data_IF_679634807131
#
_entry.id   IF_679634807131
#
_cell.length_a   1.000
_cell.length_b   1.000
_cell.length_c   1.000
_cell.angle_alpha   90.00
_cell.angle_beta   90.00
_cell.angle_gamma   90.00
#
_symmetry.space_group_name_H-M   'P 1'
#
loop_
_entity.id
_entity.type
_entity.pdbx_description
1 polymer ?
#
# COMPACT_ATOMS: atom_id res chain seq x y z
N UNK A 1 18.85 13.52 8.70
CA UNK A 1 18.13 14.03 7.42
C UNK A 1 17.38 12.44 7.31
N UNK A 2 15.91 12.61 7.61
CA UNK A 2 14.80 12.09 7.20
C UNK A 2 14.58 11.42 5.67
N UNK A 3 14.84 10.83 5.19
CA UNK A 3 14.65 10.63 3.61
C UNK A 3 14.08 9.82 2.78
N UNK A 4 13.18 9.84 1.85
CA UNK A 4 12.78 9.11 0.72
C UNK A 4 13.41 8.39 0.20
N UNK A 5 13.19 6.75 -0.44
CA UNK A 5 14.09 6.00 -0.73
C UNK A 5 14.61 6.74 -2.34
N UNK A 6 13.87 7.63 -3.01
CA UNK A 6 14.63 8.32 -4.24
C UNK A 6 15.50 9.20 -4.13
N UNK A 7 15.83 9.69 -2.77
CA UNK A 7 16.74 10.42 -2.35
C UNK A 7 18.07 10.15 -2.35
N UNK A 8 18.06 8.89 -1.45
CA UNK A 8 19.65 8.33 -1.71
C UNK A 8 20.11 8.00 -2.53
N UNK A 9 20.19 7.91 -3.86
CA UNK A 9 20.77 7.96 -4.61
C UNK A 9 21.45 9.25 -5.36
N UNK A 10 20.75 10.74 -5.34
CA UNK A 10 21.05 11.73 -5.31
C UNK A 10 21.90 11.62 -4.51
N UNK A 11 21.67 11.88 -2.84
CA UNK A 11 21.95 11.98 -1.94
C UNK A 11 24.07 11.87 -2.07
N UNK A 12 24.15 10.14 -2.34
CA UNK A 12 25.23 9.53 -2.54
C UNK A 12 25.60 10.36 -3.57
N UNK A 13 25.95 10.09 -4.87
CA UNK A 13 26.35 10.25 -6.17
C UNK A 13 26.88 11.78 -5.97
N UNK A 14 26.26 12.48 -5.38
CA UNK A 14 26.60 14.28 -5.29
C UNK A 14 27.70 14.02 -4.05
N UNK A 15 27.38 13.60 -3.21
CA UNK A 15 28.52 13.22 -1.96
C UNK A 15 27.77 14.32 -0.89
N UNK A 16 25.97 14.43 -1.08
CA UNK A 16 25.89 15.18 0.13
C UNK A 16 25.22 13.97 1.16
N UNK A 17 25.58 13.17 1.37
CA UNK A 17 25.29 12.05 2.16
C UNK A 17 26.47 11.11 2.77
N UNK A 18 27.01 11.25 4.14
CA UNK A 18 28.05 10.57 4.54
C UNK A 18 27.73 8.78 4.26
N UNK A 19 29.03 8.56 3.96
CA UNK A 19 28.88 6.74 4.13
C UNK A 19 28.82 6.12 5.65
N UNK A 20 28.06 5.45 5.63
CA UNK A 20 27.86 5.26 7.15
C UNK A 20 29.03 3.54 7.25
N UNK A 21 29.57 3.21 6.78
CA UNK A 21 29.70 1.94 7.19
C UNK A 21 30.90 2.24 8.23
N UNK A 22 31.84 2.81 8.28
CA UNK A 22 32.98 3.19 9.18
C UNK A 22 32.25 3.30 10.79
N UNK A 23 31.13 4.18 10.58
CA UNK A 23 30.30 4.11 11.91
C UNK A 23 29.40 2.76 12.51
N UNK A 24 28.87 2.10 11.23
CA UNK A 24 28.09 1.29 11.81
C UNK A 24 29.27 0.12 12.62
N UNK A 25 30.47 0.09 12.08
CA UNK A 25 31.29 -1.06 12.14
C UNK A 25 31.70 -0.53 13.48
N UNK A 26 32.07 0.65 13.65
CA UNK A 26 32.48 1.26 15.10
C UNK A 26 31.47 0.52 16.09
N UNK A 27 30.45 1.17 15.62
CA UNK A 27 29.20 1.00 16.84
C UNK A 27 28.62 -0.44 17.02
N UNK A 28 28.89 -1.56 16.28
CA UNK A 28 28.04 -3.05 16.36
C UNK A 28 26.54 -2.93 15.70
N UNK A 29 26.22 -1.85 14.53
CA UNK A 29 25.37 -1.63 13.95
C UNK A 29 25.13 -2.89 12.66
N UNK A 30 24.78 -3.98 12.99
CA UNK A 30 24.27 -4.97 11.78
C UNK A 30 23.23 -4.61 10.70
N UNK A 31 23.48 -4.05 9.31
CA UNK A 31 22.43 -4.24 9.00
C UNK A 31 21.04 -5.47 8.61
N UNK A 32 21.72 -7.15 9.18
CA UNK A 32 20.99 -7.85 9.38
C UNK A 32 19.63 -7.76 10.28
N UNK A 33 19.41 -6.57 11.24
CA UNK A 33 18.63 -6.52 12.25
C UNK A 33 17.52 -5.89 12.08
N UNK A 34 17.66 -5.42 10.71
CA UNK A 34 16.69 -4.41 9.42
C UNK A 34 15.99 -5.38 8.88
N UNK A 35 14.54 -4.84 8.44
CA UNK A 35 14.26 -6.00 6.71
C UNK A 35 14.83 -5.69 5.83
N UNK A 36 15.73 -6.65 4.94
CA UNK A 36 16.20 -6.37 3.96
C UNK A 36 15.59 -5.52 2.90
N UNK A 37 13.88 -5.70 2.81
CA UNK A 37 13.43 -4.66 1.92
C UNK A 37 14.09 -3.44 2.29
N UNK A 38 14.06 -3.13 3.82
CA UNK A 38 14.00 -1.57 3.70
C UNK A 38 15.51 -1.18 4.04
N UNK A 39 16.42 -2.28 3.79
CA UNK A 39 17.52 -1.59 3.70
C UNK A 39 18.13 -1.35 1.90
N UNK A 40 17.16 -2.38 1.56
CA UNK A 40 17.34 -2.14 0.18
C UNK A 40 16.63 -1.02 -0.43
N UNK A 41 15.93 -0.65 0.19
CA UNK A 41 15.17 0.78 -0.15
C UNK A 41 15.73 2.05 -0.17
N UNK A 42 16.16 2.13 1.25
CA UNK A 42 16.30 3.35 2.39
C UNK A 42 18.27 3.59 2.52
N UNK A 43 18.75 2.48 2.61
CA UNK A 43 19.89 3.00 2.79
C UNK A 43 21.21 2.42 2.14
N UNK A 44 20.97 1.46 1.25
CA UNK A 44 22.16 1.54 -0.08
C UNK A 44 21.96 2.02 -1.49
N UNK A 45 23.82 2.04 -1.72
CA UNK A 45 23.55 3.12 -3.00
C UNK A 45 24.73 2.46 -3.73
N UNK A 46 24.82 1.88 -4.86
CA UNK A 46 24.07 1.58 -5.58
C UNK A 46 23.31 0.72 -5.09
N UNK A 47 21.98 0.56 -5.74
CA UNK A 47 20.90 -0.50 -4.64
C UNK A 47 21.44 -1.86 -4.60
N UNK A 48 21.52 -2.44 -3.70
CA UNK A 48 21.90 -3.78 -3.36
C UNK A 48 23.34 -3.96 -3.16
N UNK A 49 23.75 -3.15 -3.20
CA UNK A 49 25.41 -3.01 -2.58
C UNK A 49 25.58 -2.90 -1.22
N UNK A 50 26.78 -2.97 -0.44
CA UNK A 50 26.93 -2.81 0.83
C UNK A 50 27.73 -1.34 1.20
N UNK A 51 26.85 -0.46 0.49
CA UNK A 51 27.53 0.70 0.89
C UNK A 51 26.37 1.73 1.39
N UNK A 52 26.18 2.03 2.68
CA UNK A 52 25.04 2.21 3.54
C UNK A 52 25.33 3.57 3.73
N UNK A 53 24.27 4.27 2.85
CA UNK A 53 23.91 6.02 2.84
C UNK A 53 22.96 6.84 3.90
N UNK A 54 22.55 5.60 4.69
CA UNK A 54 21.10 5.77 5.86
C UNK A 54 21.08 4.91 6.57
N UNK A 55 20.71 4.85 7.58
CA UNK A 55 19.92 3.51 8.87
C UNK A 55 18.21 3.61 8.11
N UNK A 56 17.87 2.23 7.84
CA UNK A 56 16.42 2.49 8.32
C UNK A 56 15.44 2.80 9.38
N UNK A 57 14.79 4.18 9.55
CA UNK A 57 13.96 4.48 10.30
C UNK A 57 12.88 3.89 11.07
N UNK A 58 11.65 3.74 9.46
CA UNK A 58 10.63 3.43 9.54
C UNK A 58 10.47 2.92 8.26
N UNK A 59 9.72 1.33 8.20
CA UNK A 59 9.35 0.58 7.25
C UNK A 59 7.76 0.86 7.67
N UNK A 60 6.84 0.75 6.67
CA UNK A 60 5.52 0.99 6.28
C UNK A 60 5.40 0.29 5.19
N UNK A 61 4.01 -0.16 4.74
CA UNK A 61 3.34 -0.84 3.54
C UNK A 61 2.05 -0.38 3.52
N UNK A 62 1.79 -0.08 2.16
CA UNK A 62 0.45 -0.31 1.28
C UNK A 62 -0.13 -1.51 1.72
N UNK A 63 -1.86 -1.35 2.43
CA UNK A 63 -2.55 -2.52 2.88
C UNK A 63 -3.86 -2.32 3.16
N UNK A 64 -4.40 -3.12 3.59
CA UNK A 64 -6.17 -2.89 4.09
C UNK A 64 -6.99 -2.80 5.27
N UNK A 65 -7.45 -1.68 5.46
CA UNK A 65 -8.68 -2.29 6.37
C UNK A 65 -9.71 -2.27 5.97
N UNK A 66 -10.74 -2.91 6.93
CA UNK A 66 -12.11 -3.09 6.33
C UNK A 66 -12.83 -3.64 7.88
N UNK A 67 -14.18 -3.18 7.34
CA UNK A 67 -15.19 -2.68 8.32
C UNK A 67 -15.76 -4.42 9.30
N UNK A 68 -14.57 -4.94 9.79
CA UNK A 68 -15.39 -6.37 10.63
C UNK A 68 -16.61 -6.39 11.44
N UNK A 69 -16.90 -5.86 12.12
CA UNK A 69 -18.34 -5.34 12.29
C UNK A 69 -19.64 -5.47 11.15
N UNK A 70 -19.09 -5.58 9.81
CA UNK A 70 -20.38 -5.74 9.01
C UNK A 70 -19.76 -7.22 8.43
N UNK A 71 -18.86 -7.65 8.41
CA UNK A 71 -18.31 -8.33 7.39
C UNK A 71 -18.97 -9.97 8.83
N UNK A 72 -18.90 -9.49 9.91
CA UNK A 72 -19.80 -10.40 11.07
C UNK A 72 -21.04 -10.54 10.96
N UNK A 73 -21.71 -9.52 10.50
CA UNK A 73 -23.22 -9.61 10.72
C UNK A 73 -23.79 -11.23 9.63
N UNK A 74 -24.27 -11.71 10.16
CA UNK A 74 -24.96 -13.44 9.30
C UNK A 74 -25.77 -13.28 8.59
N UNK A 75 -26.78 -11.86 8.22
CA UNK A 75 -27.45 -11.91 6.92
C UNK A 75 -26.55 -11.32 6.29
N UNK A 76 -25.72 -10.66 6.54
CA UNK A 76 -24.55 -10.05 4.99
C UNK A 76 -23.89 -11.20 4.82
N UNK A 77 -23.43 -12.06 5.76
CA UNK A 77 -22.68 -13.17 5.18
C UNK A 77 -23.24 -14.63 4.28
N UNK A 78 -24.13 -14.80 4.95
CA UNK A 78 -25.18 -15.70 3.90
C UNK A 78 -25.74 -15.12 2.79
N UNK A 79 -26.14 -13.52 2.52
CA UNK A 79 -26.64 -13.27 1.24
C UNK A 79 -25.12 -13.40 0.27
N UNK A 80 -23.75 -12.70 0.96
CA UNK A 80 -22.62 -12.98 -0.34
C UNK A 80 -22.27 -14.13 -0.61
N UNK A 81 -22.41 -15.11 0.25
CA UNK A 81 -22.23 -16.41 0.14
C UNK A 81 -23.07 -17.61 -1.07
N UNK A 82 -24.19 -16.63 -0.78
CA UNK A 82 -25.38 -17.12 -1.47
C UNK A 82 -25.09 -16.30 -3.00
N UNK A 83 -24.79 -15.24 -3.13
CA UNK A 83 -24.11 -14.74 -4.82
C UNK A 83 -23.15 -14.93 -5.24
N UNK A 84 -21.90 -15.29 -4.16
CA UNK A 84 -20.56 -15.28 -4.53
C UNK A 84 -19.84 -17.11 -4.71
N UNK A 85 -20.82 -17.94 -3.75
CA UNK A 85 -20.27 -18.93 -3.50
C UNK A 85 -19.20 -19.59 -2.53
N UNK A 86 -18.87 -18.32 -1.72
CA UNK A 86 -18.15 -18.23 -0.60
C UNK A 86 -17.89 -17.22 0.20
N UNK A 87 -17.46 -17.44 1.09
CA UNK A 87 -17.36 -16.58 2.35
C UNK A 87 -17.15 -14.87 2.49
N UNK A 88 -17.54 -14.21 2.79
CA UNK A 88 -17.49 -12.99 3.77
C UNK A 88 -16.63 -12.93 4.33
N UNK A 89 -15.63 -12.85 3.65
CA UNK A 89 -14.14 -12.46 5.00
C UNK A 89 -12.79 -11.71 4.18
N UNK A 90 -11.52 -11.76 4.79
CA UNK A 90 -10.37 -11.47 4.17
C UNK A 90 -10.22 -11.84 2.92
N UNK A 91 -10.31 -10.69 1.78
CA UNK A 91 -10.54 -11.70 0.16
C UNK A 91 -8.83 -12.43 0.07
N UNK A 92 -8.86 -13.17 -0.43
CA UNK A 92 -7.46 -14.29 -0.58
C UNK A 92 -6.95 -13.60 -2.30
N UNK A 93 -7.55 -13.08 -2.55
CA UNK A 93 -7.07 -11.85 -3.87
C UNK A 93 -7.71 -11.06 -4.37
N UNK A 94 -7.21 -9.79 -5.55
CA UNK A 94 -8.18 -8.38 -5.60
C UNK A 94 -9.25 -9.06 -6.70
N UNK A 95 -9.43 -10.50 -7.25
CA UNK A 95 -10.99 -10.37 -7.22
C UNK A 95 -11.87 -10.66 -5.95
N UNK A 96 -11.38 -11.77 -5.38
CA UNK A 96 -12.20 -11.32 -4.25
C UNK A 96 -12.64 -10.26 -3.43
N UNK A 97 -11.73 -9.43 -3.79
CA UNK A 97 -11.56 -8.31 -3.10
C UNK A 97 -12.76 -7.17 -3.62
N UNK A 98 -12.69 -7.43 -4.77
CA UNK A 98 -13.50 -6.53 -6.18
C UNK A 98 -15.34 -7.11 -5.64
N UNK A 99 -15.34 -8.23 -5.68
CA UNK A 99 -16.39 -9.02 -5.34
C UNK A 99 -16.88 -8.65 -3.99
N UNK A 100 -16.30 -8.43 -3.17
CA UNK A 100 -16.49 -7.99 -1.30
C UNK A 100 -17.36 -6.70 -1.76
N UNK A 101 -16.15 -5.60 -2.60
CA UNK A 101 -16.38 -4.37 -2.58
C UNK A 101 -17.50 -4.09 -3.41
N UNK A 102 -17.61 -4.44 -4.43
CA UNK A 102 -19.20 -4.67 -5.22
C UNK A 102 -20.17 -4.64 -4.52
N UNK A 103 -20.29 -5.71 -3.43
CA UNK A 103 -21.31 -6.31 -2.74
C UNK A 103 -21.51 -5.37 -1.87
N UNK A 104 -20.60 -4.23 -1.20
CA UNK A 104 -21.60 -3.02 -0.09
C UNK A 104 -21.67 -1.69 -0.62
N UNK A 105 -21.41 -1.88 -2.29
CA UNK A 105 -21.43 -0.68 -3.01
C UNK A 105 -23.32 -0.44 -3.51
N UNK A 106 -23.26 0.75 -2.91
CA UNK A 106 -24.60 1.46 -2.84
C UNK A 106 -25.66 0.73 -1.58
N UNK A 107 -25.05 0.22 -0.91
CA UNK A 107 -25.81 -1.00 0.26
C UNK A 107 -26.00 -0.08 0.88
N UNK A 108 -27.26 0.20 1.60
CA UNK A 108 -28.14 0.50 2.91
C UNK A 108 -27.74 -0.40 4.06
N UNK A 109 -26.89 0.31 4.90
CA UNK A 109 -26.79 -0.74 6.30
C UNK A 109 -26.95 0.42 7.58
N UNK A 110 -27.31 0.37 8.44
CA UNK A 110 -27.80 0.93 9.26
C UNK A 110 -28.82 2.38 9.28
N UNK A 111 -29.53 2.22 7.81
CA UNK A 111 -30.22 3.31 7.30
C UNK A 111 -29.43 4.18 6.69
N UNK A 112 -28.17 4.08 6.16
CA UNK A 112 -27.53 4.89 5.62
C UNK A 112 -26.82 4.01 4.53
N UNK A 113 -26.72 5.12 3.32
CA UNK A 113 -26.03 4.21 1.96
C UNK A 113 -24.45 4.28 2.44
N UNK A 114 -23.64 3.19 2.02
CA UNK A 114 -22.63 2.67 1.90
C UNK A 114 -21.68 2.56 1.01
N UNK A 115 -20.54 2.51 0.81
CA UNK A 115 -19.90 1.85 -0.24
C UNK A 115 -18.21 1.21 -0.31
N UNK A 116 -17.97 0.71 -1.28
CA UNK A 116 -17.23 -0.62 -1.59
C UNK A 116 -15.91 -0.41 -0.77
N UNK A 117 -15.27 0.88 -1.39
CA UNK A 117 -13.92 1.27 -0.61
C UNK A 117 -13.51 2.50 -1.02
N UNK A 118 -12.86 3.00 -0.51
CA UNK A 118 -11.88 4.30 -0.55
C UNK A 118 -10.37 3.95 -0.43
N UNK A 119 -10.06 4.19 -2.06
CA UNK A 119 -8.39 4.04 -2.78
C UNK A 119 -8.25 5.31 -2.87
N UNK A 120 -6.65 4.94 -3.40
CA UNK A 120 -5.79 5.53 -3.81
C UNK A 120 -6.34 6.24 -5.07
N UNK A 121 -6.42 7.86 -5.26
CA UNK A 121 -7.07 8.38 -7.20
C UNK A 121 -6.23 9.91 -7.16
N UNK A 122 -5.44 10.26 -6.10
CA UNK A 122 -5.03 11.92 -5.62
C UNK A 122 -3.94 11.48 -7.04
N UNK A 123 -4.10 12.95 -7.70
CA UNK A 123 -3.07 12.94 -8.97
C UNK A 123 -1.91 13.33 -8.70
N UNK A 124 -1.26 13.87 -7.37
CA UNK A 124 -0.29 14.46 -6.80
C UNK A 124 0.77 13.21 -6.86
N UNK A 125 2.34 13.63 -6.39
CA UNK A 125 3.54 12.11 -6.92
C UNK A 125 3.10 11.17 -6.57
N UNK A 126 2.07 11.20 -5.41
CA UNK A 126 2.12 9.27 -4.50
C UNK A 126 0.76 8.97 -4.55
N UNK A 127 -0.11 9.62 -4.52
CA UNK A 127 -1.17 8.99 -4.83
C UNK A 127 -1.92 8.05 -5.17
N UNK A 128 -2.12 8.41 -6.88
CA UNK A 128 -2.71 7.21 -7.75
C UNK A 128 -1.61 6.31 -8.12
N UNK A 129 -0.43 6.77 -7.95
CA UNK A 129 0.90 5.93 -8.21
C UNK A 129 1.05 4.96 -7.49
N UNK A 130 1.21 5.29 -6.04
CA UNK A 130 1.24 4.26 -4.63
C UNK A 130 -0.08 2.69 -5.21
N UNK A 131 -0.98 3.55 -5.18
CA UNK A 131 -2.16 2.41 -5.33
C UNK A 131 -2.69 1.60 -6.63
N UNK A 132 -2.07 2.76 -7.74
CA UNK A 132 -1.87 1.47 -8.86
C UNK A 132 -0.86 1.06 -8.71
N UNK A 133 0.72 1.18 -8.44
CA UNK A 133 1.49 -0.08 -8.52
C UNK A 133 1.49 -1.04 -7.66
N UNK A 134 0.66 -1.01 -6.30
CA UNK A 134 0.15 -2.05 -5.86
C UNK A 134 -0.49 -3.03 -6.03
N UNK A 135 -1.37 -2.76 -7.27
CA UNK A 135 -2.01 -3.43 -8.45
C UNK A 135 -1.43 -4.42 -9.24
N UNK A 136 -0.58 -3.23 -10.14
CA UNK A 136 1.05 -3.63 -10.52
C UNK A 136 1.99 -4.82 -10.33
N UNK A 137 2.47 -4.50 -9.26
CA UNK A 137 2.63 -5.80 -8.17
C UNK A 137 2.33 -6.57 -8.29
N UNK A 138 0.80 -6.58 -7.80
CA UNK A 138 0.12 -8.22 -7.73
C UNK A 138 0.25 -9.26 -8.49
N UNK A 139 0.25 -8.17 -10.01
CA UNK A 139 -0.31 -9.03 -11.29
C UNK A 139 1.27 -9.21 -11.63
N UNK A 140 2.04 -9.09 -11.31
CA UNK A 140 3.60 -9.47 -11.38
C UNK A 140 3.87 -8.49 -12.75
N UNK A 141 3.84 -7.58 -12.50
CA UNK A 141 5.20 -6.17 -13.53
C UNK A 141 6.01 -6.00 -12.62
N UNK A 142 7.23 -5.63 -14.03
CA UNK A 142 8.57 -5.70 -13.53
C UNK A 142 8.90 -3.74 -14.38
N UNK A 143 9.64 -3.35 -12.84
CA UNK A 143 9.68 -1.76 -13.35
C UNK A 143 10.46 -1.92 -14.63
N UNK A 144 11.63 -2.51 -15.09
CA UNK A 144 12.50 -2.54 -16.06
C UNK A 144 13.41 -4.24 -16.44
N UNK A 145 14.24 -4.31 -17.37
CA UNK A 145 14.52 -5.66 -17.52
C UNK A 145 15.61 -6.20 -16.13
N UNK A 146 15.07 -7.12 -15.97
CA UNK A 146 16.43 -7.39 -14.30
C UNK A 146 17.67 -7.65 -14.87
N UNK A 147 17.72 -7.80 -15.90
CA UNK A 147 19.55 -8.21 -16.59
C UNK A 147 19.60 -6.86 -17.21
N UNK A 148 18.79 -6.05 -17.70
CA UNK A 148 19.48 -4.48 -18.32
C UNK A 148 18.60 -3.57 -18.06
N UNK A 149 20.04 -2.29 -16.88
CA UNK A 149 19.07 -1.64 -15.98
C UNK A 149 18.47 -0.53 -17.26
N UNK A 150 17.63 -0.09 -16.97
CA UNK A 150 16.88 1.26 -17.94
C UNK A 150 16.23 1.17 -19.06
N UNK A 151 15.99 -0.33 -19.20
CA UNK A 151 15.75 -0.86 -20.41
C UNK A 151 14.20 -1.54 -20.05
N UNK A 152 12.80 -0.64 -20.37
CA UNK A 152 11.67 -0.41 -19.02
C UNK A 152 10.01 -1.08 -20.22
N UNK A 153 10.75 -0.99 -21.92
CA UNK A 153 9.70 -1.61 -22.92
C UNK A 153 9.48 -3.06 -22.57
N UNK A 154 8.65 -3.71 -22.48
CA UNK A 154 7.65 -5.22 -22.37
C UNK A 154 7.93 -5.46 -20.92
N UNK A 155 8.02 -4.44 -19.98
CA UNK A 155 8.01 -4.86 -18.59
C UNK A 155 7.11 -3.68 -17.95
N UNK A 156 7.27 -2.48 -18.09
CA UNK A 156 6.39 -1.65 -16.94
C UNK A 156 5.38 -1.55 -17.92
N UNK A 157 5.42 -1.74 -19.37
CA UNK A 157 4.22 -1.72 -20.02
C UNK A 157 3.61 -2.69 -20.68
N UNK A 158 4.15 -3.99 -19.85
CA UNK A 158 3.75 -5.44 -20.12
C UNK A 158 1.91 -5.61 -20.08
N UNK A 159 1.38 -6.32 -20.77
CA UNK A 159 0.20 -7.13 -20.63
C UNK A 159 -0.26 -7.45 -19.06
N UNK A 160 0.70 -7.29 -18.28
CA UNK A 160 -0.11 -7.64 -16.87
C UNK A 160 -0.22 -6.41 -16.12
N UNK A 161 0.98 -5.29 -16.46
CA UNK A 161 0.45 -4.05 -16.38
C UNK A 161 -0.51 -3.04 -16.65
N UNK A 162 -0.78 -3.31 -18.06
CA UNK A 162 -1.79 -3.25 -18.85
C UNK A 162 -3.61 -4.01 -17.82
N UNK A 163 -3.10 -4.69 -17.91
CA UNK A 163 -4.32 -5.52 -16.74
C UNK A 163 -5.09 -5.01 -15.42
N UNK A 164 -3.32 -4.71 -14.86
CA UNK A 164 -4.04 -4.29 -13.46
C UNK A 164 -4.05 -2.56 -13.14
N UNK A 165 -3.92 -1.56 -13.98
CA UNK A 165 -4.26 -0.32 -14.92
C UNK A 165 -5.78 -0.61 -15.17
N UNK A 166 -6.03 -1.69 -15.45
CA UNK A 166 -7.43 -1.44 -15.91
C UNK A 166 -8.50 -2.30 -14.66
N UNK A 167 -8.13 -3.16 -14.22
CA UNK A 167 -8.34 -3.16 -12.76
C UNK A 167 -8.46 -2.59 -11.82
N UNK A 168 -7.74 -1.54 -11.47
CA UNK A 168 -7.50 -0.77 -10.55
C UNK A 168 -8.54 0.61 -11.16
N UNK A 169 -8.58 0.96 -11.98
CA UNK A 169 -9.76 1.81 -12.81
C UNK A 169 -11.13 1.39 -12.70
N UNK A 170 -11.65 0.01 -12.82
CA UNK A 170 -12.51 -0.72 -12.59
C UNK A 170 -12.94 -0.60 -11.40
N UNK A 171 -12.29 -0.94 -10.18
CA UNK A 171 -12.30 -0.62 -8.66
C UNK A 171 -12.52 0.57 -8.21
N UNK A 172 -12.39 1.44 -8.65
CA UNK A 172 -12.66 2.69 -8.45
C UNK A 172 -13.92 2.93 -9.03
N UNK A 173 -13.99 2.73 -10.27
CA UNK A 173 -15.82 3.23 -10.95
C UNK A 173 -16.74 2.62 -10.69
N UNK A 174 -16.43 1.42 -9.96
CA UNK A 174 -17.42 0.31 -8.91
C UNK A 174 -17.81 0.19 -7.85
N UNK A 175 -16.35 0.66 -7.09
CA UNK A 175 -16.32 0.70 -5.49
C UNK A 175 -16.39 1.92 -5.00
N UNK A 176 -15.77 2.97 -5.36
CA UNK A 176 -15.03 4.19 -4.49
C UNK A 176 -16.53 5.35 -4.23
N UNK A 177 -16.68 5.98 -3.27
CA UNK A 177 -17.85 6.82 -2.88
C UNK A 177 -17.82 7.47 -4.04
N UNK A 178 -18.77 8.55 -4.28
CA UNK A 178 -19.06 9.47 -4.55
C UNK A 178 -18.08 10.83 -4.31
N UNK A 179 -17.27 11.84 -5.18
CA UNK A 179 -16.43 12.73 -4.70
C UNK A 179 -15.11 12.40 -4.49
N UNK A 180 -14.81 10.86 -4.97
CA UNK A 180 -12.98 10.71 -4.34
C UNK A 180 -12.20 10.26 -5.38
N UNK A 181 -12.75 10.94 -6.42
CA UNK A 181 -11.56 11.10 -7.82
C UNK A 181 -10.53 12.26 -7.46
N UNK A 182 -9.74 11.89 -5.74
CA UNK A 182 -8.81 13.00 -5.85
C UNK A 182 -8.50 12.53 -4.47
N UNK A 183 -8.52 11.41 -3.87
CA UNK A 183 -8.23 10.77 -2.64
C UNK A 183 -7.39 10.22 -1.91
N UNK A 184 -6.10 10.24 -1.40
CA UNK A 184 -5.37 9.95 -0.71
C UNK A 184 -5.24 9.40 0.64
N UNK A 185 -4.21 9.40 2.11
CA UNK A 185 -3.95 9.37 3.20
C UNK A 185 -5.00 9.53 3.60
N UNK A 186 -5.08 10.53 4.29
CA UNK A 186 -6.84 11.48 5.07
C UNK A 186 -8.01 11.60 4.43
N UNK A 187 -8.36 11.29 3.31
CA UNK A 187 -9.47 11.24 2.69
C UNK A 187 -9.73 9.54 2.68
N UNK A 188 -9.05 8.80 2.87
CA UNK A 188 -9.33 7.07 2.59
C UNK A 188 -10.00 7.32 4.60
N UNK A 189 -8.76 7.51 5.06
CA UNK A 189 -8.94 7.27 6.65
C UNK A 189 -10.60 8.02 7.03
N UNK A 190 -10.69 9.38 6.45
CA UNK A 190 -11.87 10.14 7.07
C UNK A 190 -13.13 8.72 6.55
N UNK A 191 -13.00 8.92 5.17
CA UNK A 191 -14.30 8.05 4.57
C UNK A 191 -14.30 6.40 4.92
N UNK A 192 -13.76 6.04 5.69
CA UNK A 192 -13.42 5.13 6.18
C UNK A 192 -14.19 4.99 7.85
N UNK A 193 -13.33 6.23 8.53
CA UNK A 193 -13.56 6.57 10.07
C UNK A 193 -15.60 7.33 9.67
N UNK A 194 -15.81 7.91 9.30
CA UNK A 194 -17.21 8.50 8.98
C UNK A 194 -18.04 7.10 8.58
N UNK A 195 -17.77 6.10 8.71
CA UNK A 195 -18.46 4.38 8.04
C UNK A 195 -19.02 4.93 6.72
N UNK A 196 -18.46 5.17 5.97
CA UNK A 196 -18.66 5.71 4.23
C UNK A 196 -18.36 4.37 3.28
N UNK A 197 -17.22 3.67 3.87
CA UNK A 197 -17.29 2.81 3.13
C UNK A 197 -16.76 1.26 3.82
N UNK A 198 -17.03 0.25 3.33
CA UNK A 198 -16.51 -1.34 3.84
C UNK A 198 -14.46 -1.71 3.94
N UNK A 199 -14.10 -1.06 3.10
CA UNK A 199 -12.49 -0.73 2.83
C UNK A 199 -11.83 0.32 2.81
N UNK A 200 -10.66 0.36 3.05
CA UNK A 200 -9.98 1.59 3.19
C UNK A 200 -8.50 0.92 2.65
N UNK A 201 -8.25 1.63 1.69
CA UNK A 201 -6.61 1.32 1.20
C UNK A 201 -5.23 2.37 2.06
N UNK A 202 -4.52 1.92 2.29
CA UNK A 202 -3.69 2.98 3.34
C UNK A 202 -2.32 2.52 3.77
N UNK A 203 -1.55 3.12 4.57
CA UNK A 203 -0.40 2.66 5.04
C UNK A 203 -0.53 2.25 6.84
N UNK A 204 0.05 1.32 6.90
CA UNK A 204 0.18 0.94 8.34
C UNK A 204 0.68 1.80 8.95
N UNK A 205 1.42 2.96 9.13
CA UNK A 205 1.08 4.20 10.04
C UNK A 205 -0.02 4.52 10.15
N UNK A 206 -1.12 4.61 9.59
CA UNK A 206 -2.88 4.60 9.94
C UNK A 206 -3.61 4.01 10.36
N UNK A 207 -3.25 2.81 10.63
CA UNK A 207 -3.85 1.81 11.39
C UNK A 207 -4.21 2.34 12.97
N UNK A 208 -3.01 2.82 13.55
CA UNK A 208 -3.72 2.94 15.15
C UNK A 208 -4.66 3.95 14.97
N UNK A 209 -5.23 4.69 14.19
CA UNK A 209 -6.69 5.82 13.95
C UNK A 209 -7.57 5.16 13.90
N UNK A 210 -7.36 3.77 13.36
CA UNK A 210 -8.90 2.60 13.37
C UNK A 210 -8.69 1.64 14.24
N UNK A 211 -7.55 1.50 14.58
CA UNK A 211 -7.42 0.04 15.49
C UNK A 211 -8.42 -0.27 16.27
N UNK A 212 -8.98 0.66 17.32
CA UNK A 212 -9.27 0.71 18.67
C UNK A 212 -11.10 0.69 17.97
N UNK A 213 -11.90 0.16 18.82
CA UNK A 213 -13.65 0.35 18.59
C UNK A 213 -13.34 1.65 18.94
N UNK A 214 -14.82 2.08 18.43
CA UNK A 214 -15.23 3.43 18.43
C UNK A 214 -16.14 3.63 19.26
N UNK A 215 -16.81 5.02 19.20
CA UNK A 215 -18.14 4.99 20.03
C UNK A 215 -19.20 4.52 18.92
N UNK A 216 -19.19 4.43 17.88
CA UNK A 216 -20.54 3.98 16.94
C UNK A 216 -20.23 2.40 16.60
N UNK A 217 -19.82 1.82 17.83
CA UNK A 217 -19.39 0.07 17.65
C UNK A 217 -18.46 -0.48 16.33
N UNK A 218 -17.87 0.40 15.55
CA UNK A 218 -16.71 -0.06 14.55
C UNK A 218 -15.72 -0.56 15.32
N UNK A 219 -15.60 -1.85 14.36
CA UNK A 219 -14.27 -2.83 14.55
C UNK A 219 -13.95 -3.28 13.25
N UNK A 220 -12.49 -2.89 13.07
CA UNK A 220 -11.74 -2.92 12.25
C UNK A 220 -10.93 -4.03 12.10
N UNK A 221 -10.99 -4.64 10.93
CA UNK A 221 -9.94 -5.84 10.72
C UNK A 221 -9.07 -5.52 9.57
N UNK A 222 -8.07 -5.68 9.47
CA UNK A 222 -6.98 -5.74 8.76
C UNK A 222 -6.01 -6.67 8.12
N UNK A 223 -5.74 -6.46 6.98
CA UNK A 223 -4.89 -7.43 5.59
C UNK A 223 -3.72 -6.84 4.69
N UNK A 224 -2.65 -7.83 4.26
CA UNK A 224 -2.10 -6.95 3.43
C UNK A 224 -2.63 -7.07 2.36
N UNK A 225 -1.75 -6.45 1.25
CA UNK A 225 -2.44 -6.55 -0.07
C UNK A 225 -2.72 -7.70 -0.85
N UNK A 226 -3.89 -7.89 -1.35
CA UNK A 226 -4.55 -9.10 -1.39
C UNK A 226 -3.57 -9.53 -2.77
N UNK A 227 -2.87 -11.33 -2.81
CA UNK A 227 -2.04 -11.06 -3.61
C UNK A 227 -3.21 -11.63 -5.25
N UNK A 228 -2.25 -11.53 -6.52
CA UNK A 228 -2.97 -12.16 -7.24
C UNK A 228 -2.05 -13.13 -8.31
N UNK A 229 -1.44 -12.56 -9.24
CA UNK A 229 -0.25 -13.94 -9.75
C UNK A 229 1.49 -13.73 -8.58
N UNK A 230 1.38 -12.65 -7.95
CA UNK A 230 2.17 -13.13 -7.05
C UNK A 230 1.67 -11.69 -5.56
N UNK A 231 2.45 -12.35 -4.76
CA UNK A 231 2.07 -11.76 -3.36
C UNK A 231 2.89 -10.32 -3.39
N UNK A 232 2.48 -9.24 -3.35
CA UNK A 232 3.12 -7.72 -3.40
C UNK A 232 2.47 -6.90 -2.65
N UNK A 233 3.08 -6.23 -2.47
CA UNK A 233 2.75 -4.41 -1.91
C UNK A 233 3.61 -3.39 -2.26
N UNK A 234 3.17 -1.94 -2.34
CA UNK A 234 4.04 -0.94 -2.42
C UNK A 234 4.41 -1.07 -0.96
N UNK A 235 5.86 -0.47 -0.88
CA UNK A 235 7.36 -0.30 0.44
C UNK A 235 6.95 1.27 0.42
N UNK A 236 6.50 1.46 1.92
CA UNK A 236 6.54 3.12 1.95
C UNK A 236 8.10 2.53 3.30
N UNK A 237 7.89 4.08 3.64
CA UNK A 237 9.07 4.23 5.26
C UNK A 237 9.94 5.00 4.81
N UNK A 238 11.23 5.21 5.32
CA UNK A 238 12.37 6.04 5.32
C UNK A 238 13.87 5.98 6.23
N UNK A 239 14.56 6.04 5.44
CA UNK A 239 15.84 6.45 6.06
C UNK A 239 16.34 7.71 6.46
N UNK A 240 17.11 7.55 7.55
CA UNK A 240 18.18 8.39 8.51
C UNK A 240 19.39 8.73 7.60
N UNK A 241 19.92 9.98 6.83
CA UNK A 241 20.98 9.94 6.42
C UNK A 241 21.80 11.20 7.28
N UNK A 242 22.66 11.16 7.72
CA UNK A 242 23.81 12.21 7.91
C UNK A 242 24.31 12.84 6.70
N UNK A 243 23.68 14.41 6.60
CA UNK A 243 24.35 15.22 5.56
C UNK A 243 26.06 16.13 6.20
N UNK A 244 26.56 16.08 5.09
CA UNK A 244 28.18 15.94 5.25
C UNK A 244 28.14 18.08 5.79
N UNK A 245 27.15 18.91 5.29
CA UNK A 245 27.12 20.04 6.04
C UNK A 245 26.42 20.52 7.27
N UNK A 246 26.01 19.89 8.14
CA UNK A 246 25.40 20.25 9.25
C UNK A 246 26.31 20.03 10.17
#
# INVERSE_FOLDING_TARGET
LIGDSQWIGAGAVYGHYVKLNDFFNKEGISMSDFSPATVYAYSTWPKGSENYYALPAMGDALAWAYRKDWFDRPELKSEFKKKHGYDLGVPANWNQLYDMCTFFQGREIDGQKRYGAAINTERGSEGITMGVTAAMYAWGMEYENPNKPYDMEGYFNSPQAVEAVEFYRKLYEDCAPPGHSDAYMVANLDAYKSGQVAFQMNWYAFWPGVSKEDSDGRVSGFFANPKQNVAAATLGGQGISVVKYS
#
